data_IF_336243579987
#
_entry.id   IF_336243579987
#
_cell.length_a   1.000
_cell.length_b   1.000
_cell.length_c   1.000
_cell.angle_alpha   90.00
_cell.angle_beta   90.00
_cell.angle_gamma   90.00
#
_symmetry.space_group_name_H-M   'P 1'
#
loop_
_entity.id
_entity.type
_entity.pdbx_description
1 polymer ?
#
# COMPACT_ATOMS: atom_id res chain seq x y z
N UNK A 1 3.09 -3.22 -5.68
CA UNK A 1 2.42 -1.79 -5.78
C UNK A 1 3.98 -0.91 -5.12
N UNK A 2 4.29 -1.37 -3.98
CA UNK A 2 5.85 -0.90 -3.39
C UNK A 2 6.40 -1.44 -3.92
N UNK A 3 6.72 -2.42 -4.34
CA UNK A 3 8.00 -2.68 -4.69
C UNK A 3 8.28 -2.31 -6.37
N UNK A 4 7.27 -1.95 -7.10
CA UNK A 4 7.01 -1.34 -8.24
C UNK A 4 7.53 0.21 -8.01
N UNK A 5 6.78 1.23 -7.31
CA UNK A 5 7.46 1.99 -7.13
C UNK A 5 9.26 2.09 -6.46
N UNK A 6 9.79 1.30 -5.53
CA UNK A 6 10.75 1.19 -4.94
C UNK A 6 11.42 1.09 -6.55
N UNK A 7 11.25 -0.17 -7.48
CA UNK A 7 11.75 -0.23 -8.87
C UNK A 7 12.44 0.77 -9.69
N UNK A 8 10.88 1.72 -9.66
CA UNK A 8 11.31 2.76 -10.30
C UNK A 8 11.88 4.40 -9.60
N UNK A 9 12.26 4.07 -8.82
CA UNK A 9 13.25 5.54 -7.90
C UNK A 9 14.45 4.75 -8.17
N UNK A 10 15.09 3.49 -8.03
CA UNK A 10 16.34 2.95 -8.51
C UNK A 10 16.34 3.49 -9.77
N UNK A 11 15.35 2.88 -10.96
CA UNK A 11 15.54 3.14 -12.11
C UNK A 11 15.85 4.91 -12.43
N UNK A 12 14.99 6.05 -12.03
CA UNK A 12 15.02 6.70 -11.99
C UNK A 12 17.12 7.48 -11.68
N UNK A 13 17.44 7.15 -10.54
CA UNK A 13 18.46 7.33 -9.85
C UNK A 13 19.52 6.80 -11.20
N UNK A 14 19.61 5.66 -11.71
CA UNK A 14 20.14 5.04 -12.98
C UNK A 14 20.42 5.98 -13.65
N UNK A 15 19.41 6.58 -14.14
CA UNK A 15 19.34 7.74 -15.59
C UNK A 15 19.90 9.50 -15.32
N UNK A 16 19.34 9.62 -13.72
CA UNK A 16 20.10 10.57 -13.46
C UNK A 16 21.70 10.85 -13.26
N UNK A 17 22.34 9.88 -13.08
CA UNK A 17 23.81 9.04 -13.12
C UNK A 17 24.02 8.88 -14.32
N UNK A 18 23.32 8.44 -15.25
CA UNK A 18 23.93 8.40 -16.47
C UNK A 18 23.90 9.88 -17.61
N UNK A 19 22.74 10.72 -17.13
CA UNK A 19 22.88 11.92 -17.69
C UNK A 19 24.07 13.28 -16.75
N UNK A 20 24.58 12.64 -15.65
CA UNK A 20 25.20 13.60 -14.57
C UNK A 20 26.95 12.74 -15.49
N UNK A 21 26.92 11.54 -15.83
CA UNK A 21 28.68 11.12 -16.40
C UNK A 21 28.69 11.34 -17.67
N UNK A 22 27.15 10.94 -18.80
CA UNK A 22 27.35 11.44 -20.46
C UNK A 22 27.61 12.79 -20.75
N UNK A 23 26.18 13.40 -19.87
CA UNK A 23 26.25 14.65 -20.61
C UNK A 23 27.10 15.46 -19.76
N UNK A 24 26.74 16.19 -18.48
CA UNK A 24 26.79 16.67 -17.60
C UNK A 24 28.61 17.02 -17.11
N UNK A 25 28.86 15.90 -16.93
CA UNK A 25 30.74 15.94 -16.87
C UNK A 25 31.42 16.01 -18.39
N UNK A 26 30.77 15.78 -18.95
CA UNK A 26 31.56 16.18 -20.80
C UNK A 26 31.60 17.39 -20.93
N UNK A 27 32.79 18.38 -21.01
CA UNK A 27 32.89 19.60 -21.14
C UNK A 27 32.81 20.19 -22.77
N UNK A 28 32.66 18.96 -23.89
CA UNK A 28 32.42 19.05 -24.92
C UNK A 28 30.93 19.51 -25.23
N UNK A 29 30.09 18.95 -24.80
CA UNK A 29 28.64 19.52 -24.64
C UNK A 29 28.61 20.84 -24.63
N UNK A 30 29.47 21.09 -23.90
CA UNK A 30 28.52 23.28 -23.59
C UNK A 30 29.42 23.69 -24.94
N UNK A 31 30.16 23.32 -25.66
CA UNK A 31 30.46 23.95 -27.16
C UNK A 31 29.58 23.38 -28.46
N UNK A 32 28.84 22.05 -28.09
CA UNK A 32 27.60 21.79 -28.75
C UNK A 32 26.89 22.50 -29.59
N UNK A 33 26.18 22.87 -30.75
CA UNK A 33 25.25 23.61 -31.34
C UNK A 33 24.21 22.89 -30.76
N UNK A 34 23.00 23.96 -30.11
CA UNK A 34 21.76 23.64 -29.42
C UNK A 34 20.39 22.80 -30.10
N UNK A 35 21.21 22.59 -31.37
CA UNK A 35 20.16 21.15 -31.84
C UNK A 35 20.77 19.75 -31.67
N UNK A 36 21.73 19.67 -32.19
CA UNK A 36 22.86 18.50 -31.87
C UNK A 36 22.87 18.40 -30.12
N UNK A 37 22.64 19.08 -29.50
CA UNK A 37 22.81 18.28 -27.69
C UNK A 37 21.39 18.09 -27.27
N UNK A 38 20.27 18.80 -28.44
CA UNK A 38 19.27 18.24 -28.06
C UNK A 38 19.03 16.85 -28.70
N UNK A 39 19.33 16.23 -29.67
CA UNK A 39 19.25 14.94 -30.50
C UNK A 39 20.10 13.91 -29.71
N UNK A 40 21.08 14.58 -29.14
CA UNK A 40 21.89 13.82 -28.32
C UNK A 40 20.99 13.09 -26.48
N UNK A 41 20.29 14.31 -26.01
CA UNK A 41 20.12 14.18 -24.57
C UNK A 41 18.78 13.70 -24.72
N UNK A 42 17.70 14.11 -26.01
CA UNK A 42 16.38 13.65 -25.89
C UNK A 42 15.89 12.50 -25.67
N UNK A 43 16.58 11.48 -25.96
CA UNK A 43 16.13 10.09 -25.49
C UNK A 43 16.54 10.06 -23.65
N UNK A 44 17.06 10.31 -22.80
CA UNK A 44 17.63 10.29 -21.31
C UNK A 44 16.35 11.33 -21.05
N UNK A 45 16.30 12.35 -21.67
CA UNK A 45 15.37 13.47 -20.49
C UNK A 45 13.91 12.72 -20.94
N UNK A 46 13.56 11.98 -22.07
CA UNK A 46 12.06 11.86 -22.18
C UNK A 46 12.09 10.77 -21.72
N UNK A 47 13.34 10.21 -21.43
CA UNK A 47 12.79 8.78 -20.53
C UNK A 47 12.75 8.97 -19.10
N UNK A 48 13.33 9.87 -18.50
CA UNK A 48 13.68 10.70 -17.01
C UNK A 48 12.45 11.34 -16.98
N UNK A 49 11.67 12.15 -17.56
CA UNK A 49 10.27 12.65 -17.27
C UNK A 49 9.47 11.59 -17.47
N UNK A 50 9.48 10.65 -18.62
CA UNK A 50 8.45 9.89 -18.86
C UNK A 50 8.34 8.80 -17.18
N UNK A 51 9.34 8.36 -16.08
CA UNK A 51 9.86 7.77 -15.54
C UNK A 51 9.16 8.73 -14.17
N UNK A 52 9.38 9.94 -14.21
CA UNK A 52 9.25 10.54 -13.00
C UNK A 52 7.68 11.16 -12.82
N UNK A 53 6.81 11.07 -14.06
CA UNK A 53 5.49 11.17 -14.48
C UNK A 53 4.75 9.63 -13.76
N UNK A 54 5.36 8.34 -14.25
CA UNK A 54 4.83 7.40 -13.22
C UNK A 54 5.01 6.73 -11.96
N UNK A 55 6.46 7.08 -11.59
CA UNK A 55 6.82 7.59 -9.87
C UNK A 55 5.81 8.56 -9.18
N UNK A 56 5.04 9.84 -9.69
CA UNK A 56 4.31 10.73 -8.68
C UNK A 56 2.75 10.13 -9.11
N UNK A 57 2.28 9.53 -10.24
CA UNK A 57 1.29 8.89 -10.28
C UNK A 57 0.78 7.77 -8.78
N UNK A 58 2.28 6.72 -8.74
CA UNK A 58 2.14 5.83 -7.85
C UNK A 58 2.30 6.16 -6.36
N UNK A 59 3.16 7.82 -5.84
CA UNK A 59 3.22 8.28 -5.07
C UNK A 59 1.65 8.87 -4.78
N UNK A 60 1.11 9.56 -5.73
CA UNK A 60 -0.39 9.95 -5.27
C UNK A 60 -1.69 8.65 -5.13
N UNK A 61 -1.25 7.43 -5.71
CA UNK A 61 -2.19 6.07 -4.94
C UNK A 61 -1.51 5.63 -3.81
N UNK A 62 -0.09 5.73 -3.67
CA UNK A 62 -0.29 4.93 -1.93
C UNK A 62 0.07 6.01 -1.16
N UNK A 63 -0.44 7.53 -1.35
CA UNK A 63 -0.19 8.67 -0.25
C UNK A 63 -1.36 9.84 -1.11
N UNK A 64 -2.00 9.86 -1.12
CA UNK A 64 -3.18 10.91 -1.54
C UNK A 64 -3.10 11.82 -0.58
N UNK A 65 -3.00 11.92 0.89
CA UNK A 65 -2.83 12.89 1.60
C UNK A 65 -2.06 13.86 1.59
N UNK A 66 -0.87 13.10 0.96
CA UNK A 66 0.43 13.89 0.55
C UNK A 66 0.26 14.79 -1.05
N UNK A 67 -0.81 14.70 -1.81
CA UNK A 67 -1.17 14.68 -2.97
C UNK A 67 -0.27 16.35 -3.54
N UNK A 68 -0.73 17.44 -2.65
CA UNK A 68 -0.23 18.96 -2.38
C UNK A 68 1.22 19.13 -2.45
N UNK A 69 1.92 18.15 -2.14
CA UNK A 69 3.26 18.31 -1.71
C UNK A 69 3.87 17.20 -2.66
N UNK A 70 3.59 16.39 -3.33
CA UNK A 70 3.75 15.37 -4.29
C UNK A 70 4.12 16.38 -5.89
N UNK A 71 2.76 17.04 -5.82
CA UNK A 71 2.63 17.78 -7.43
C UNK A 71 3.59 18.65 -7.09
N UNK A 72 3.71 19.30 -6.27
CA UNK A 72 5.00 20.32 -5.75
C UNK A 72 6.28 19.81 -6.43
N UNK A 73 6.81 19.16 -5.71
CA UNK A 73 7.95 18.76 -5.90
C UNK A 73 8.41 17.78 -7.07
N UNK A 74 7.30 17.03 -7.85
CA UNK A 74 6.91 16.62 -9.47
C UNK A 74 7.56 17.90 -9.83
N UNK A 75 6.77 18.95 -9.95
CA UNK A 75 6.93 20.26 -10.94
C UNK A 75 8.14 21.09 -10.60
N UNK A 76 8.74 21.12 -9.25
CA UNK A 76 10.39 21.41 -8.87
C UNK A 76 11.21 20.31 -9.98
N UNK A 77 10.96 19.63 -9.68
CA UNK A 77 11.84 18.42 -10.85
C UNK A 77 11.42 18.44 -12.13
N UNK A 78 10.58 18.66 -13.03
CA UNK A 78 10.28 19.04 -14.05
C UNK A 78 10.46 20.48 -14.67
N UNK A 79 10.30 21.69 -13.88
CA UNK A 79 10.32 22.46 -14.21
C UNK A 79 11.92 22.87 -15.11
N UNK A 80 13.43 22.34 -14.38
CA UNK A 80 14.28 22.67 -15.08
C UNK A 80 14.70 21.57 -16.24
N UNK A 81 13.86 20.35 -16.50
CA UNK A 81 13.82 19.60 -17.57
C UNK A 81 13.19 20.66 -18.72
N UNK A 82 11.80 21.11 -18.39
CA UNK A 82 11.36 22.20 -19.55
C UNK A 82 11.94 23.33 -20.20
N UNK A 83 12.36 24.16 -18.98
CA UNK A 83 13.39 25.21 -19.63
C UNK A 83 14.81 24.76 -20.37
N UNK A 84 15.55 23.51 -19.82
CA UNK A 84 16.43 22.90 -20.82
C UNK A 84 15.71 22.74 -22.12
N UNK A 85 14.99 21.88 -22.37
CA UNK A 85 14.07 22.24 -23.31
C UNK A 85 13.80 23.43 -24.44
N UNK A 86 12.92 24.07 -23.79
CA UNK A 86 13.27 25.50 -24.23
C UNK A 86 14.12 26.17 -24.68
N UNK A 87 15.06 26.52 -23.46
CA UNK A 87 16.28 27.15 -23.92
C UNK A 87 17.12 26.54 -25.53
N UNK A 88 17.21 25.18 -25.24
CA UNK A 88 17.70 24.71 -26.43
C UNK A 88 17.22 25.05 -28.22
N UNK A 89 15.54 24.81 -27.79
CA UNK A 89 14.41 25.16 -29.20
C UNK A 89 14.34 26.39 -29.76
N UNK A 90 14.32 27.43 -28.65
CA UNK A 90 14.04 28.84 -28.72
C UNK A 90 15.56 29.30 -28.13
N UNK A 91 16.63 29.59 -28.63
CA UNK A 91 17.90 30.23 -27.90
C UNK A 91 17.91 32.15 -27.75
N UNK A 92 17.77 31.89 -26.76
CA UNK A 92 18.20 33.82 -26.75
C UNK A 92 19.04 34.29 -27.23
N UNK A 93 19.99 33.87 -26.86
CA UNK A 93 20.94 34.24 -27.15
C UNK A 93 21.97 32.55 -27.94
N UNK A 94 22.79 32.56 -29.08
CA UNK A 94 22.76 31.41 -29.82
C UNK A 94 24.17 31.14 -29.70
N UNK A 95 25.24 32.20 -28.51
CA UNK A 95 26.53 31.52 -28.14
C UNK A 95 26.48 30.86 -26.48
N UNK A 96 25.54 31.10 -26.14
CA UNK A 96 25.52 30.75 -24.92
C UNK A 96 24.45 29.59 -24.32
N UNK A 97 23.42 29.33 -25.53
CA UNK A 97 22.40 28.10 -25.18
C UNK A 97 22.47 27.06 -24.61
N UNK A 98 23.55 26.67 -24.97
CA UNK A 98 24.29 25.05 -25.06
C UNK A 98 24.51 24.95 -23.25
N UNK A 99 25.28 26.27 -22.42
CA UNK A 99 25.84 26.22 -21.36
C UNK A 99 24.72 26.96 -20.72
N UNK A 100 23.94 27.18 -20.74
CA UNK A 100 22.57 27.67 -19.93
C UNK A 100 21.31 26.61 -20.06
N UNK A 101 21.22 25.66 -20.89
CA UNK A 101 20.64 24.24 -20.87
C UNK A 101 21.24 23.82 -20.00
N UNK A 102 22.31 23.26 -20.08
CA UNK A 102 23.33 22.32 -19.32
C UNK A 102 23.22 23.05 -17.78
N UNK A 103 23.17 24.17 -17.73
CA UNK A 103 22.66 24.65 -16.15
C UNK A 103 21.11 24.10 -15.44
N UNK A 104 20.43 24.39 -16.27
CA UNK A 104 18.77 23.79 -16.14
C UNK A 104 18.98 22.03 -15.62
N UNK A 105 19.64 21.24 -16.38
CA UNK A 105 19.95 20.66 -16.70
C UNK A 105 20.50 19.87 -15.28
N UNK A 106 21.39 20.91 -14.65
CA UNK A 106 22.13 20.56 -13.47
C UNK A 106 21.24 20.80 -12.19
N UNK A 107 20.39 21.69 -12.22
CA UNK A 107 19.39 22.40 -11.66
C UNK A 107 17.97 20.63 -11.58
N UNK A 108 17.81 19.94 -12.42
CA UNK A 108 17.07 19.04 -12.65
C UNK A 108 17.94 18.26 -11.50
N UNK A 109 18.80 17.68 -11.83
CA UNK A 109 19.32 16.46 -10.81
C UNK A 109 19.85 17.13 -9.68
N UNK A 110 19.48 18.20 -9.60
CA UNK A 110 19.89 18.41 -7.78
C UNK A 110 17.99 18.42 -7.31
N UNK A 111 17.19 19.10 -7.97
CA UNK A 111 15.69 19.04 -7.76
C UNK A 111 15.20 17.51 -7.50
N UNK A 112 15.95 16.43 -8.28
CA UNK A 112 15.60 14.96 -8.60
C UNK A 112 15.82 14.50 -7.30
N UNK A 113 17.17 14.55 -5.84
CA UNK A 113 17.29 14.38 -5.21
C UNK A 113 15.62 14.40 -4.04
N UNK A 114 15.35 15.18 -4.08
CA UNK A 114 14.59 15.91 -3.22
C UNK A 114 13.21 14.97 -3.80
N UNK A 115 12.89 14.73 -4.43
CA UNK A 115 11.77 13.85 -5.44
C UNK A 115 11.75 12.66 -4.84
N UNK A 116 13.16 12.45 -5.40
CA UNK A 116 13.44 10.65 -4.92
C UNK A 116 13.10 10.54 -3.21
N UNK A 117 13.79 11.51 -2.29
CA UNK A 117 13.91 11.32 -1.00
C UNK A 117 11.89 11.31 -0.61
N UNK A 118 11.17 11.97 -1.10
CA UNK A 118 9.92 12.12 -0.60
C UNK A 118 9.36 10.80 -1.30
N UNK A 119 9.79 10.28 -2.55
CA UNK A 119 9.32 8.74 -2.55
C UNK A 119 9.79 7.34 -2.51
N UNK A 120 10.45 7.94 -1.82
CA UNK A 120 11.24 7.03 -1.10
C UNK A 120 10.68 7.30 0.39
N UNK A 121 10.41 7.89 1.66
CA UNK A 121 9.62 8.02 2.21
C UNK A 121 8.31 7.74 2.34
N UNK A 122 7.36 7.86 0.69
CA UNK A 122 6.24 6.85 0.80
C UNK A 122 6.22 5.92 0.51
N UNK A 123 7.37 5.34 0.34
CA UNK A 123 7.43 3.47 -0.17
C UNK A 123 7.58 3.07 1.06
N UNK A 124 8.36 3.61 2.19
CA UNK A 124 8.52 2.98 3.65
C UNK A 124 7.92 3.35 4.43
N UNK A 125 6.63 4.41 4.14
CA UNK A 125 5.39 4.84 4.81
C UNK A 125 3.98 5.48 4.11
N UNK A 126 3.32 4.58 3.30
CA UNK A 126 2.54 4.39 2.67
C UNK A 126 0.74 4.66 3.37
N UNK A 127 -0.13 5.15 2.90
CA UNK A 127 -1.27 5.45 3.50
C UNK A 127 -2.15 4.17 4.61
N UNK A 128 -2.25 3.67 5.41
CA UNK A 128 -2.75 2.59 5.99
C UNK A 128 -3.68 2.31 5.37
N UNK A 129 -4.83 3.32 5.26
CA UNK A 129 -6.32 3.38 4.63
C UNK A 129 -5.94 2.44 3.30
N UNK A 130 -5.46 3.35 2.19
CA UNK A 130 -4.74 2.31 1.47
C UNK A 130 -4.32 0.95 1.24
N UNK A 131 -3.34 0.74 2.30
CA UNK A 131 -2.70 -0.60 2.33
C UNK A 131 -4.01 -1.53 2.89
N UNK A 132 -4.96 -1.05 3.97
CA UNK A 132 -6.13 -1.89 4.07
C UNK A 132 -7.17 -1.71 2.97
N UNK A 133 -7.43 -1.02 2.31
CA UNK A 133 -8.40 -1.36 1.31
C UNK A 133 -7.74 -2.32 0.18
N UNK A 134 -6.51 -2.12 -0.16
CA UNK A 134 -5.80 -3.68 -1.26
C UNK A 134 -5.98 -4.44 -0.39
N UNK A 135 -5.64 -4.95 0.56
CA UNK A 135 -5.71 -6.03 1.48
C UNK A 135 -7.13 -6.61 0.85
N UNK A 136 -8.38 -5.86 1.62
CA UNK A 136 -9.83 -5.94 1.47
C UNK A 136 -9.97 -6.50 -0.33
N UNK A 137 -9.00 -5.40 -1.13
CA UNK A 137 -9.62 -5.98 -2.53
C UNK A 137 -9.03 -7.08 -2.74
N UNK A 138 -7.41 -7.78 -2.03
CA UNK A 138 -6.86 -9.08 -2.71
C UNK A 138 -7.94 -9.94 -2.15
N UNK A 139 -8.20 -9.49 -0.83
CA UNK A 139 -9.33 -10.91 -0.41
C UNK A 139 -10.42 -11.26 -0.82
N UNK A 140 -11.27 -9.95 -1.63
CA UNK A 140 -12.24 -9.81 -2.23
C UNK A 140 -12.07 -10.58 -3.88
N UNK A 141 -10.94 -10.14 -4.11
CA UNK A 141 -10.23 -11.21 -5.81
C UNK A 141 -10.07 -12.68 -5.50
N UNK A 142 -9.08 -12.40 -4.05
CA UNK A 142 -9.09 -14.08 -3.89
C UNK A 142 -10.76 -15.09 -3.45
N UNK A 143 -11.49 -14.02 -2.88
CA UNK A 143 -12.84 -14.75 -3.05
C UNK A 143 -13.58 -15.52 -4.17
N UNK A 144 -13.91 -14.69 -5.26
CA UNK A 144 -14.44 -14.95 -6.88
C UNK A 144 -13.36 -16.13 -7.47
N UNK A 145 -11.56 -16.21 -7.10
CA UNK A 145 -10.88 -17.33 -7.42
C UNK A 145 -11.37 -18.44 -6.81
N UNK A 146 -11.66 -18.73 -5.60
CA UNK A 146 -12.27 -19.48 -4.89
C UNK A 146 -13.46 -20.14 -5.30
N UNK A 147 -14.38 -19.68 -5.82
CA UNK A 147 -15.83 -19.29 -6.02
C UNK A 147 -16.09 -20.28 -7.52
N UNK A 148 -14.56 -19.82 -8.31
CA UNK A 148 -14.92 -20.41 -9.59
C UNK A 148 -13.95 -21.69 -10.22
N UNK A 149 -13.08 -22.41 -8.70
CA UNK A 149 -12.02 -23.60 -8.85
C UNK A 149 -13.07 -24.51 -8.65
N UNK A 150 -13.25 -25.89 -9.41
CA UNK A 150 -14.51 -27.17 -9.49
C UNK A 150 -12.94 -27.17 -8.02
N UNK A 151 -13.82 -27.69 -6.74
CA UNK A 151 -13.43 -28.79 -5.52
C UNK A 151 -13.14 -29.56 -5.96
N UNK A 152 -12.00 -30.40 -5.93
CA UNK A 152 -11.92 -31.36 -6.13
C UNK A 152 -12.79 -32.58 -5.11
N UNK A 153 -13.93 -33.22 -5.95
CA UNK A 153 -15.00 -33.86 -4.86
C UNK A 153 -14.45 -34.94 -4.05
N UNK A 154 -12.95 -34.59 -3.64
CA UNK A 154 -12.31 -35.19 -2.11
C UNK A 154 -12.19 -34.66 -0.87
N UNK A 155 -12.12 -32.97 -1.23
CA UNK A 155 -12.46 -31.85 -0.84
C UNK A 155 -13.83 -31.07 -0.32
N UNK A 156 -14.84 -31.52 -1.56
CA UNK A 156 -15.97 -31.15 -1.08
C UNK A 156 -16.70 -32.28 0.09
N UNK A 157 -16.15 -33.83 -0.24
CA UNK A 157 -16.68 -34.63 0.68
C UNK A 157 -16.41 -34.32 2.64
N UNK A 158 -15.05 -33.88 2.33
CA UNK A 158 -14.70 -33.22 3.98
C UNK A 158 -15.09 -32.00 4.20
N UNK A 159 -15.68 -31.34 3.24
CA UNK A 159 -16.27 -29.72 3.79
C UNK A 159 -17.99 -30.64 4.12
N UNK A 160 -18.81 -31.25 2.98
CA UNK A 160 -19.44 -31.64 3.87
C UNK A 160 -19.93 -32.78 5.14
N UNK A 161 -18.91 -33.61 5.24
CA UNK A 161 -18.60 -34.20 6.24
C UNK A 161 -18.03 -33.31 7.60
N UNK A 162 -17.23 -32.05 7.63
CA UNK A 162 -16.79 -31.20 8.05
C UNK A 162 -18.56 -30.30 8.79
N UNK A 163 -19.44 -30.25 8.08
CA UNK A 163 -20.45 -29.27 7.79
C UNK A 163 -21.65 -30.43 8.88
N UNK A 164 -21.47 -31.27 8.36
CA UNK A 164 -22.48 -32.62 9.32
C UNK A 164 -22.32 -32.77 10.76
N UNK A 165 -20.77 -32.73 10.82
CA UNK A 165 -19.80 -32.24 12.42
C UNK A 165 -20.53 -31.60 12.82
N UNK A 166 -20.09 -30.03 12.32
CA UNK A 166 -20.39 -29.30 12.85
C UNK A 166 -22.23 -28.73 12.80
N UNK A 167 -23.50 -29.24 12.34
CA UNK A 167 -24.35 -29.61 12.93
C UNK A 167 -25.19 -30.12 14.09
N UNK A 168 -24.23 -31.44 14.25
CA UNK A 168 -23.94 -32.60 15.36
C UNK A 168 -23.97 -32.25 16.09
N UNK A 169 -22.36 -31.12 16.25
CA UNK A 169 -21.95 -30.67 17.84
C UNK A 169 -22.88 -30.02 18.25
N UNK A 170 -23.29 -29.22 17.32
CA UNK A 170 -24.58 -27.59 17.41
C UNK A 170 -25.59 -28.29 18.11
N UNK A 171 -26.36 -29.70 17.78
CA UNK A 171 -27.34 -30.41 18.33
C UNK A 171 -26.95 -30.70 20.01
N UNK A 172 -25.73 -31.16 20.06
CA UNK A 172 -25.12 -31.65 21.07
C UNK A 172 -25.02 -30.53 22.32
N UNK A 173 -24.52 -29.55 22.01
CA UNK A 173 -24.17 -28.34 22.90
C UNK A 173 -26.01 -27.73 23.36
N UNK A 174 -27.16 -27.79 22.79
CA UNK A 174 -28.43 -27.41 22.74
C UNK A 174 -29.19 -28.48 23.78
N UNK A 175 -28.99 -29.56 23.79
CA UNK A 175 -29.08 -30.43 24.82
C UNK A 175 -28.51 -30.55 26.00
N UNK A 176 -27.18 -30.37 25.88
CA UNK A 176 -26.62 -29.99 27.18
C UNK A 176 -26.96 -28.76 27.98
N UNK A 177 -27.37 -28.07 27.19
CA UNK A 177 -27.58 -26.49 27.89
C UNK A 177 -29.41 -26.93 28.50
N UNK A 178 -30.13 -27.82 27.58
CA UNK A 178 -31.42 -27.86 28.00
C UNK A 178 -30.79 -28.58 29.39
N UNK A 179 -29.90 -30.02 29.51
CA UNK A 179 -29.71 -30.64 31.00
C UNK A 179 -29.19 -29.78 31.87
N UNK A 180 -28.20 -28.67 31.33
CA UNK A 180 -28.29 -28.11 32.94
C UNK A 180 -28.87 -27.01 32.97
N UNK A 181 -29.87 -26.42 32.59
CA UNK A 181 -31.13 -26.06 32.82
C UNK A 181 -32.32 -26.23 33.60
N UNK A 182 -32.15 -28.22 33.39
CA UNK A 182 -33.11 -28.79 33.97
C UNK A 182 -32.38 -29.24 35.56
N UNK A 183 -30.73 -29.19 35.81
CA UNK A 183 -30.70 -29.77 36.91
C UNK A 183 -30.36 -28.72 37.70
N UNK A 184 -30.31 -27.58 37.20
CA UNK A 184 -30.34 -25.81 38.06
C UNK A 184 -31.72 -26.19 38.42
N UNK A 185 -32.65 -26.38 38.11
CA UNK A 185 -34.53 -26.22 38.55
C UNK A 185 -34.10 -27.13 39.95
N UNK A 186 -33.65 -28.41 39.36
CA UNK A 186 -33.44 -29.59 40.70
C UNK A 186 -33.13 -28.78 42.05
N UNK A 187 -31.55 -28.66 41.44
CA UNK A 187 -31.08 -27.68 42.39
C UNK A 187 -31.90 -26.31 43.61
N UNK A 188 -32.58 -25.94 43.02
CA UNK A 188 -33.40 -24.53 43.38
C UNK A 188 -34.77 -25.63 44.10
N UNK A 189 -34.96 -26.49 43.91
CA UNK A 189 -36.06 -27.15 44.52
C UNK A 189 -35.13 -27.94 45.57
N UNK A 190 -34.43 -28.48 45.81
CA UNK A 190 -34.16 -29.05 46.48
C UNK A 190 -33.47 -28.18 47.35
N UNK A 191 -32.60 -26.89 47.38
CA UNK A 191 -32.63 -25.87 48.31
C UNK A 191 -33.74 -25.50 49.08
N UNK A 192 -35.04 -25.26 48.12
CA UNK A 192 -36.38 -24.86 48.69
C UNK A 192 -36.59 -26.01 49.73
N UNK A 193 -36.67 -27.14 49.40
CA UNK A 193 -37.30 -28.52 50.65
C UNK A 193 -35.86 -28.44 51.93
N UNK A 194 -34.62 -28.30 51.25
CA UNK A 194 -33.69 -28.15 52.22
C UNK A 194 -33.95 -26.92 53.41
N UNK A 195 -34.36 -25.90 52.75
CA UNK A 195 -34.53 -24.53 53.88
C UNK A 195 -35.91 -24.90 54.89
N UNK A 196 -36.97 -25.69 54.64
CA UNK A 196 -38.12 -25.96 54.76
C UNK A 196 -37.58 -27.06 55.79
N UNK A 197 -36.94 -27.85 55.43
CA UNK A 197 -36.30 -28.81 56.73
C UNK A 197 -35.14 -28.04 57.87
N UNK A 198 -34.80 -27.04 58.04
CA UNK A 198 -33.87 -26.55 58.56
C UNK A 198 -35.11 -25.70 59.16
N UNK A 199 -36.21 -25.10 58.93
CA UNK A 199 -37.32 -24.32 59.54
C UNK A 199 -38.17 -25.06 60.51
N UNK A 200 -38.23 -26.03 60.03
CA UNK A 200 -38.58 -27.52 61.04
C UNK A 200 -38.12 -27.63 62.42
N UNK A 201 -36.57 -27.73 61.59
CA UNK A 201 -36.10 -28.43 62.74
C UNK A 201 -35.79 -27.36 64.07
N UNK A 202 -35.56 -25.92 63.73
CA UNK A 202 -35.25 -24.54 64.40
C UNK A 202 -36.72 -24.70 65.82
N UNK A 203 -38.09 -24.95 65.05
CA UNK A 203 -39.65 -24.74 65.32
C UNK A 203 -39.25 -26.11 66.64
N UNK A 204 -38.71 -26.94 65.89
CA UNK A 204 -38.88 -28.04 67.38
C UNK A 204 -37.55 -27.63 68.33
N UNK A 205 -36.48 -27.01 67.91
CA UNK A 205 -35.83 -26.49 69.15
C UNK A 205 -35.81 -25.42 70.08
N UNK A 206 -37.12 -24.83 69.74
CA UNK A 206 -37.84 -23.69 70.56
C UNK A 206 -39.21 -23.89 71.17
N UNK A 207 -39.61 -25.56 71.65
CA UNK A 207 -40.50 -25.79 71.73
C UNK A 207 -40.05 -26.70 72.92
N UNK A 208 -38.77 -26.71 73.01
CA UNK A 208 -38.24 -27.86 74.70
C UNK A 208 -37.77 -26.68 75.62
#
# INVERSE_FOLDING_TARGET
MIKDLESKIVHLEDLIQKISSEILANVTYEKLPPAELWTRSEGLVSALRNLAEEIRDRMLFLRPERAPSIRRKFRAFLQPLNSFKETLQKPADPYGASKQALEHLRGAVTESQEFIEMARDISEKPSEGILELLKLREVYEAKEYISRVSVPETVYVKLEHLKRSMETLRLRISILEQAIMDLLKQMDRFQEEASVFQQERQETDLAQ
#
